data_IF_803667663690
#
_entry.id   IF_803667663690
#
_cell.length_a   1.000
_cell.length_b   1.000
_cell.length_c   1.000
_cell.angle_alpha   90.00
_cell.angle_beta   90.00
_cell.angle_gamma   90.00
#
_symmetry.space_group_name_H-M   'P 1'
#
loop_
_entity.id
_entity.type
_entity.pdbx_description
1 polymer ?
#
# COMPACT_ATOMS: atom_id res chain seq x y z
N UNK A 1 5.20 17.45 -5.00
CA UNK A 1 4.71 17.11 -5.83
C UNK A 1 2.72 17.20 -5.37
N UNK A 2 2.18 18.04 -6.62
CA UNK A 2 1.02 18.49 -5.97
C UNK A 2 0.05 17.62 -6.94
N UNK A 3 -1.28 17.19 -6.61
CA UNK A 3 -2.27 16.37 -7.23
C UNK A 3 -2.31 16.57 -8.50
N UNK A 4 -2.34 17.93 -8.76
CA UNK A 4 -2.10 18.58 -10.61
C UNK A 4 -0.90 17.85 -11.11
N UNK A 5 0.06 17.74 -10.47
CA UNK A 5 1.06 17.34 -11.17
C UNK A 5 1.47 16.20 -11.33
N UNK A 6 0.67 15.22 -10.51
CA UNK A 6 0.26 13.89 -10.25
C UNK A 6 -0.35 13.16 -11.14
N UNK A 7 -1.33 13.94 -11.64
CA UNK A 7 -2.10 13.69 -12.48
C UNK A 7 -1.58 13.65 -14.25
N UNK A 8 -0.53 14.87 -13.97
CA UNK A 8 -0.47 14.62 -15.60
C UNK A 8 1.01 13.82 -15.40
N UNK A 9 1.27 13.08 -14.97
CA UNK A 9 3.03 12.04 -14.93
C UNK A 9 2.60 10.83 -14.86
N UNK A 10 2.31 10.11 -16.14
CA UNK A 10 1.88 8.87 -16.39
C UNK A 10 2.78 7.70 -15.95
N UNK A 11 4.48 8.22 -15.90
CA UNK A 11 5.42 7.49 -15.75
C UNK A 11 5.25 7.22 -14.36
N UNK A 12 5.23 8.90 -13.31
CA UNK A 12 4.89 8.19 -11.94
C UNK A 12 3.90 7.37 -11.21
N UNK A 13 2.72 7.97 -12.01
CA UNK A 13 1.06 7.25 -12.02
C UNK A 13 1.45 5.43 -11.79
N UNK A 14 1.94 5.12 -12.76
CA UNK A 14 2.53 3.77 -13.30
C UNK A 14 3.48 3.23 -12.26
N UNK A 15 4.47 3.99 -11.78
CA UNK A 15 5.33 3.33 -11.00
C UNK A 15 4.75 3.16 -9.52
N UNK A 16 4.07 4.46 -9.47
CA UNK A 16 3.23 3.60 -8.07
C UNK A 16 2.35 3.17 -8.17
N UNK A 17 1.45 2.95 -8.86
CA UNK A 17 0.52 1.73 -9.11
C UNK A 17 1.08 0.32 -8.62
N UNK A 18 2.44 0.24 -9.95
CA UNK A 18 2.92 -1.22 -9.60
C UNK A 18 3.68 -0.81 -8.05
N UNK A 19 4.02 -0.38 -7.59
CA UNK A 19 4.46 -0.37 -6.28
C UNK A 19 3.71 -0.86 -5.05
N UNK A 20 2.46 -0.52 -5.47
CA UNK A 20 0.61 -0.34 -4.77
C UNK A 20 0.26 -1.91 -4.64
N UNK A 21 0.97 -2.63 -6.21
CA UNK A 21 -0.03 -3.94 -6.23
C UNK A 21 1.39 -4.95 -5.93
N UNK A 22 2.68 -4.70 -5.60
CA UNK A 22 3.65 -5.20 -4.98
C UNK A 22 3.00 -5.55 -3.58
N UNK A 23 2.97 -4.48 -2.84
CA UNK A 23 2.23 -3.77 -1.61
C UNK A 23 1.72 -5.25 -1.13
N UNK A 24 0.24 -5.07 -2.13
CA UNK A 24 -0.37 -5.91 -1.80
C UNK A 24 -0.43 -7.35 -1.75
N UNK A 25 0.32 -7.86 -2.83
CA UNK A 25 0.70 -9.10 -3.01
C UNK A 25 1.60 -9.47 -2.27
N UNK A 26 2.48 -8.98 -2.18
CA UNK A 26 3.48 -9.54 -0.62
C UNK A 26 2.32 -9.34 0.49
N UNK A 27 1.28 -8.31 1.04
CA UNK A 27 0.61 -8.80 1.75
C UNK A 27 -0.26 -10.14 2.24
N UNK A 28 -0.64 -10.59 1.00
CA UNK A 28 -1.52 -12.02 0.83
C UNK A 28 -0.40 -12.32 1.37
N UNK A 29 0.35 -12.88 1.78
CA UNK A 29 1.90 -13.84 2.00
C UNK A 29 2.43 -14.05 3.75
N UNK A 30 2.03 -13.10 4.05
CA UNK A 30 2.01 -12.82 5.02
C UNK A 30 1.27 -13.99 6.29
N UNK A 31 2.36 -14.41 6.99
CA UNK A 31 1.34 -15.79 8.01
C UNK A 31 0.48 -15.39 8.45
N UNK A 32 -0.72 -15.66 8.85
CA UNK A 32 -2.01 -15.51 9.59
C UNK A 32 -1.02 -15.16 11.23
N UNK A 33 -0.76 -15.91 11.65
CA UNK A 33 0.30 -15.67 12.73
C UNK A 33 0.42 -14.42 12.76
N UNK A 34 1.10 -13.95 11.48
CA UNK A 34 1.79 -12.85 12.23
C UNK A 34 0.76 -11.50 12.13
N UNK A 35 -0.13 -11.88 11.59
CA UNK A 35 -1.26 -10.65 10.80
C UNK A 35 -2.45 -10.72 12.20
N UNK A 36 -2.03 -12.02 12.68
CA UNK A 36 -2.70 -11.59 14.31
C UNK A 36 -1.95 -11.28 15.55
N UNK A 37 -0.85 -11.18 15.33
CA UNK A 37 0.18 -10.30 16.31
C UNK A 37 -0.27 -9.11 15.72
N UNK A 38 -0.15 -8.61 14.85
CA UNK A 38 0.13 -7.33 14.64
C UNK A 38 -0.92 -6.57 14.20
N UNK A 39 -2.24 -7.08 14.29
CA UNK A 39 -3.49 -6.41 13.56
C UNK A 39 -3.86 -5.08 13.76
N UNK A 40 -3.43 -4.28 14.16
CA UNK A 40 -3.15 -2.78 14.26
C UNK A 40 -2.70 -2.43 12.24
N UNK A 41 -1.95 -3.35 11.54
CA UNK A 41 -1.27 -3.09 10.31
C UNK A 41 -2.99 -3.80 9.66
N UNK A 42 -3.46 -2.82 8.49
CA UNK A 42 -4.50 -2.73 7.63
C UNK A 42 -3.96 -4.19 6.23
N UNK A 43 -3.81 -5.16 6.90
CA UNK A 43 -3.35 -6.11 6.09
C UNK A 43 -4.53 -6.46 4.59
N UNK A 44 -5.75 -6.68 5.37
CA UNK A 44 -6.97 -6.87 3.81
C UNK A 44 -7.12 -5.86 3.07
N UNK A 45 -6.76 -4.77 3.86
CA UNK A 45 -7.32 -3.24 3.29
C UNK A 45 -6.14 -3.43 2.11
N UNK A 46 -4.62 -3.96 2.55
CA UNK A 46 -3.45 -3.87 1.63
C UNK A 46 -3.66 -5.15 1.01
N UNK A 47 -4.20 -5.99 0.58
CA UNK A 47 -4.39 -7.00 -0.11
C UNK A 47 -5.57 -6.54 -1.39
N UNK A 48 -6.83 -6.03 -0.44
CA UNK A 48 -7.69 -5.38 -1.52
C UNK A 48 -7.48 -4.33 -2.35
N UNK A 49 -6.37 -3.66 -1.91
CA UNK A 49 -5.94 -2.55 -2.98
C UNK A 49 -4.76 -3.05 -4.25
N UNK A 50 -4.52 -4.34 -4.00
CA UNK A 50 -4.38 -5.03 -5.25
C UNK A 50 -5.15 -5.58 -6.27
N UNK A 51 -6.16 -6.32 -5.43
CA UNK A 51 -7.00 -6.75 -6.44
C UNK A 51 -7.72 -5.87 -7.22
N UNK A 52 -7.85 -4.25 -6.86
CA UNK A 52 -8.62 -3.55 -7.44
C UNK A 52 -7.76 -2.72 -8.42
N UNK A 53 -6.27 -2.85 -8.30
CA UNK A 53 -5.35 -2.14 -9.42
C UNK A 53 -5.22 -2.91 -10.43
N UNK A 54 -5.78 -4.33 -10.60
CA UNK A 54 -5.12 -5.34 -11.11
C UNK A 54 -6.47 -5.45 -12.22
N UNK A 55 -7.59 -5.38 -11.74
CA UNK A 55 -8.76 -6.00 -12.25
C UNK A 55 -9.37 -4.52 -13.01
N UNK A 56 -9.52 -3.07 -12.13
CA UNK A 56 -9.96 -1.85 -12.17
C UNK A 56 -9.05 -0.73 -12.88
N UNK A 57 -7.98 -1.29 -13.82
CA UNK A 57 -6.65 -0.09 -14.02
C UNK A 57 -7.19 0.89 -14.63
N UNK A 58 -8.07 0.79 -15.32
CA UNK A 58 -8.61 1.76 -16.64
C UNK A 58 -9.48 2.42 -15.73
N UNK A 59 -10.42 1.85 -14.31
CA UNK A 59 -11.23 2.59 -13.76
C UNK A 59 -10.38 3.32 -12.46
N UNK A 60 -9.20 3.09 -12.26
CA UNK A 60 -8.85 3.36 -11.12
C UNK A 60 -8.67 5.34 -10.88
N UNK A 61 -9.56 5.38 -9.69
CA UNK A 61 -9.63 6.59 -9.38
C UNK A 61 -8.22 7.01 -8.99
N UNK A 62 -7.70 8.17 -9.47
CA UNK A 62 -6.30 8.73 -9.67
C UNK A 62 -6.25 9.63 -8.19
N UNK A 63 -7.50 10.34 -8.05
CA UNK A 63 -7.35 11.00 -6.33
C UNK A 63 -7.11 10.03 -5.33
N UNK A 64 -7.87 9.02 -5.45
CA UNK A 64 -7.66 8.08 -4.38
C UNK A 64 -6.39 7.45 -4.29
N UNK A 65 -5.49 6.96 -5.52
CA UNK A 65 -4.10 6.36 -5.27
C UNK A 65 -3.19 7.83 -4.99
N UNK A 66 -3.77 8.81 -5.46
CA UNK A 66 -3.10 10.26 -4.51
C UNK A 66 -2.81 10.02 -3.32
N UNK A 67 -3.83 10.14 -2.42
CA UNK A 67 -4.73 10.05 -0.90
C UNK A 67 -3.94 8.55 -0.64
N UNK A 68 -3.75 7.44 -0.92
CA UNK A 68 -3.58 6.23 0.02
C UNK A 68 -1.46 6.94 -0.47
N UNK A 69 -1.09 7.21 -1.08
CA UNK A 69 0.50 7.50 -1.27
C UNK A 69 0.55 8.82 -0.01
N UNK A 70 -0.49 9.70 0.04
CA UNK A 70 -0.22 10.95 0.87
C UNK A 70 -0.58 10.91 2.11
N UNK A 71 -1.16 9.79 2.68
CA UNK A 71 -2.13 9.68 3.67
C UNK A 71 -1.83 8.56 4.67
N UNK A 72 -1.93 7.18 3.62
CA UNK A 72 -1.71 5.70 4.31
C UNK A 72 -0.56 5.35 3.95
N UNK A 73 0.51 5.73 3.17
CA UNK A 73 1.87 4.77 3.46
C UNK A 73 2.33 5.46 4.39
N UNK A 74 2.44 6.58 4.63
CA UNK A 74 3.45 7.06 5.88
C UNK A 74 2.97 6.73 7.04
N UNK A 75 1.38 6.36 7.80
CA UNK A 75 1.00 5.90 8.62
C UNK A 75 1.80 3.72 8.85
N UNK A 76 1.13 3.43 7.60
CA UNK A 76 1.98 2.67 7.43
C UNK A 76 3.32 1.69 7.09
N UNK A 77 4.36 2.66 6.92
CA UNK A 77 5.49 2.64 7.33
C UNK A 77 5.97 2.85 8.59
N UNK A 78 4.84 3.49 9.17
CA UNK A 78 5.44 3.87 10.56
C UNK A 78 5.53 2.38 11.19
N UNK A 79 3.85 1.84 10.99
CA UNK A 79 3.70 0.15 11.49
C UNK A 79 4.64 -0.34 10.78
N UNK A 80 4.79 -0.95 9.75
CA UNK A 80 5.61 -1.35 9.46
C UNK A 80 7.13 -1.85 10.14
N UNK A 81 7.51 -0.47 10.29
CA UNK A 81 9.27 -0.04 11.16
C UNK A 81 9.18 -0.38 12.66
N UNK A 82 7.83 -0.26 13.17
CA UNK A 82 7.67 -0.87 14.86
C UNK A 82 7.63 -1.98 14.99
N UNK A 83 7.31 -2.98 13.97
CA UNK A 83 7.17 -4.24 13.48
C UNK A 83 8.34 -5.09 13.59
N UNK A 84 9.08 -4.59 12.52
CA UNK A 84 10.80 -5.12 12.33
C UNK A 84 11.16 -4.80 13.23
N UNK A 85 11.16 -3.16 14.29
CA UNK A 85 12.21 -3.20 15.06
C UNK A 85 11.77 -4.48 16.32
N UNK A 86 10.56 -4.44 16.55
CA UNK A 86 9.84 -5.60 17.77
C UNK A 86 10.52 -6.76 17.23
N UNK A 87 10.64 -7.37 16.24
CA UNK A 87 11.19 -9.01 15.43
C UNK A 87 12.87 -8.79 15.43
N UNK A 88 13.11 -7.94 15.70
CA UNK A 88 14.71 -7.61 16.03
C UNK A 88 15.20 -7.82 17.51
N UNK A 89 14.54 -7.26 18.14
CA UNK A 89 14.65 -7.58 19.87
C UNK A 89 14.54 -9.07 20.22
N UNK A 90 13.74 -9.58 19.64
CA UNK A 90 13.49 -10.97 20.31
C UNK A 90 14.14 -12.08 19.10
#
# INVERSE_FOLDING_TARGET
MTLLQFKKNELVIDGVIRNLEIIGEASKNIPADVRHLYSDIPWDQMSGMRNILIHEYFGVDIKIVWHTVKKYLPLLREQLLTLLLSRKTQ
#
